data_IF_940584720248
#
_entry.id   IF_940584720248
#
_cell.length_a   1.000
_cell.length_b   1.000
_cell.length_c   1.000
_cell.angle_alpha   90.00
_cell.angle_beta   90.00
_cell.angle_gamma   90.00
#
_symmetry.space_group_name_H-M   'P 1'
#
loop_
_entity.id
_entity.type
_entity.pdbx_description
1 polymer ?
#
# COMPACT_ATOMS: atom_id res chain seq x y z
N UNK A 1 -30.31 -0.57 -12.97
CA UNK A 1 -29.21 -1.72 -12.67
C UNK A 1 -28.08 -1.49 -11.20
N UNK A 2 -27.81 -2.00 -10.09
CA UNK A 2 -26.87 -1.92 -9.36
C UNK A 2 -25.42 -1.95 -9.40
N UNK A 3 -24.94 -0.60 -9.26
CA UNK A 3 -23.43 -0.64 -9.33
C UNK A 3 -22.68 -2.10 -9.07
N UNK A 4 -22.86 -2.93 -8.08
CA UNK A 4 -22.70 -4.08 -7.59
C UNK A 4 -22.97 -5.15 -8.53
N UNK A 5 -24.25 -5.11 -9.53
CA UNK A 5 -24.39 -6.09 -10.45
C UNK A 5 -23.00 -5.72 -11.65
N UNK A 6 -22.49 -4.63 -12.03
CA UNK A 6 -21.30 -4.55 -12.68
C UNK A 6 -20.13 -4.91 -12.54
N UNK A 7 -19.96 -5.03 -11.47
CA UNK A 7 -18.76 -5.83 -10.88
C UNK A 7 -18.49 -7.45 -11.04
N UNK A 8 -20.01 -7.91 -10.89
CA UNK A 8 -19.97 -9.44 -11.14
C UNK A 8 -20.34 -9.88 -12.32
N UNK A 9 -21.26 -9.17 -13.02
CA UNK A 9 -21.22 -9.63 -14.48
C UNK A 9 -19.97 -9.09 -15.46
N UNK A 10 -19.43 -9.82 -15.94
CA UNK A 10 -18.68 -9.82 -17.76
C UNK A 10 -19.36 -9.18 -18.28
N UNK A 11 -20.93 -9.56 -18.66
CA UNK A 11 -21.37 -8.67 -19.99
C UNK A 11 -22.33 -7.23 -19.30
N UNK A 12 -22.50 -7.21 -18.19
CA UNK A 12 -22.66 -5.83 -17.85
C UNK A 12 -21.18 -4.68 -18.09
N UNK A 13 -19.97 -5.26 -17.60
CA UNK A 13 -18.72 -4.78 -17.40
C UNK A 13 -18.25 -3.89 -18.69
N UNK A 14 -18.79 -4.25 -20.01
CA UNK A 14 -17.72 -4.46 -20.85
C UNK A 14 -18.56 -2.22 -21.96
N UNK A 15 -19.41 -2.13 -21.17
CA UNK A 15 -20.03 -0.45 -21.79
C UNK A 15 -19.60 0.50 -21.24
N UNK A 16 -19.07 0.81 -19.61
CA UNK A 16 -19.60 1.77 -19.18
C UNK A 16 -18.20 1.83 -17.85
N UNK A 17 -16.88 2.89 -17.64
CA UNK A 17 -16.26 2.97 -16.87
C UNK A 17 -16.77 3.24 -15.62
N UNK A 18 -16.73 2.77 -14.66
CA UNK A 18 -17.21 2.79 -13.18
C UNK A 18 -17.41 4.78 -12.60
N UNK A 19 -16.21 5.01 -13.07
CA UNK A 19 -15.90 6.40 -12.42
C UNK A 19 -15.98 7.00 -13.15
N UNK A 20 -16.29 7.52 -15.01
CA UNK A 20 -16.88 8.07 -15.54
C UNK A 20 -18.73 8.15 -15.56
N UNK A 21 -18.55 7.06 -14.70
CA UNK A 21 -20.54 6.92 -14.69
C UNK A 21 -20.67 7.97 -13.34
N UNK A 22 -19.31 7.22 -12.02
CA UNK A 22 -19.50 7.88 -11.18
C UNK A 22 -19.41 9.97 -11.24
N UNK A 23 -18.67 10.47 -11.78
CA UNK A 23 -18.34 11.49 -12.26
C UNK A 23 -19.58 12.30 -12.95
N UNK A 24 -20.22 11.49 -13.77
CA UNK A 24 -21.54 12.06 -14.71
C UNK A 24 -23.09 11.94 -13.59
N UNK A 25 -22.90 11.24 -12.60
CA UNK A 25 -23.93 11.09 -11.47
C UNK A 25 -23.85 12.71 -10.61
N UNK A 26 -22.68 13.02 -10.46
CA UNK A 26 -22.19 14.23 -9.43
C UNK A 26 -22.36 15.10 -10.45
N UNK A 27 -22.08 15.32 -11.55
CA UNK A 27 -22.10 16.73 -11.83
C UNK A 27 -23.63 16.85 -12.81
N UNK A 28 -23.85 15.93 -13.33
CA UNK A 28 -25.31 16.12 -13.79
C UNK A 28 -26.24 16.16 -12.72
N UNK A 29 -26.46 16.68 -11.24
CA UNK A 29 -27.10 16.40 -9.99
C UNK A 29 -27.45 18.26 -9.59
N UNK A 30 -28.24 18.76 -10.66
CA UNK A 30 -28.36 20.12 -10.19
C UNK A 30 -28.30 20.93 -8.68
N UNK A 31 -28.83 20.00 -7.94
CA UNK A 31 -28.61 20.14 -6.83
C UNK A 31 -27.56 20.60 -5.65
N UNK A 32 -26.50 20.59 -6.77
CA UNK A 32 -25.47 21.01 -6.10
C UNK A 32 -24.62 22.58 -6.74
N UNK A 33 -25.61 23.07 -7.31
CA UNK A 33 -25.20 24.59 -8.16
C UNK A 33 -25.81 25.02 -6.36
N UNK A 34 -24.61 25.20 -5.53
CA UNK A 34 -24.83 26.62 -4.84
C UNK A 34 -23.63 27.47 -5.18
N UNK A 35 -24.41 28.83 -5.13
CA UNK A 35 -23.32 29.68 -5.93
C UNK A 35 -22.56 30.48 -4.59
N UNK A 36 -21.40 30.02 -4.69
CA UNK A 36 -20.78 29.91 -3.59
C UNK A 36 -19.37 29.33 -3.36
N UNK A 37 -18.19 29.37 -3.11
CA UNK A 37 -16.87 28.74 -2.40
C UNK A 37 -17.23 27.07 -1.82
N UNK A 38 -18.66 27.01 -1.68
CA UNK A 38 -18.75 25.88 -0.59
C UNK A 38 -19.79 24.50 -1.45
N UNK A 39 -19.76 24.66 -2.41
CA UNK A 39 -19.42 23.93 -3.62
C UNK A 39 -18.93 22.52 -3.76
N UNK A 40 -17.91 22.60 -3.24
CA UNK A 40 -16.99 21.70 -3.44
C UNK A 40 -16.71 20.65 -2.63
N UNK A 41 -16.94 21.05 -1.29
CA UNK A 41 -17.26 20.32 -0.31
C UNK A 41 -18.13 19.14 0.07
N UNK A 42 -19.54 19.69 -0.62
CA UNK A 42 -20.49 19.00 -0.55
C UNK A 42 -20.45 17.14 -1.56
N UNK A 43 -19.81 16.95 -2.75
CA UNK A 43 -20.00 15.57 -3.63
C UNK A 43 -18.52 14.79 -2.64
N UNK A 44 -17.34 15.37 -1.88
CA UNK A 44 -16.74 14.37 -1.10
C UNK A 44 -17.41 13.31 -0.51
N UNK A 45 -18.22 13.25 0.54
CA UNK A 45 -18.67 12.50 1.41
C UNK A 45 -19.97 11.77 0.36
N UNK A 46 -19.69 12.11 -0.63
CA UNK A 46 -21.14 10.61 -1.88
C UNK A 46 -20.21 10.13 -2.69
N UNK A 47 -18.95 10.72 -3.35
CA UNK A 47 -17.81 10.11 -3.74
C UNK A 47 -17.41 8.63 -2.80
N UNK A 48 -16.83 9.11 -1.45
CA UNK A 48 -16.37 8.04 -0.96
C UNK A 48 -17.62 6.85 -0.46
N UNK A 49 -18.60 7.68 -0.07
CA UNK A 49 -19.44 7.00 0.25
C UNK A 49 -19.98 5.34 -0.56
N UNK A 50 -19.83 5.95 -1.96
CA UNK A 50 -20.44 5.37 -3.23
C UNK A 50 -19.30 4.33 -3.30
N UNK A 51 -18.10 4.78 -3.38
CA UNK A 51 -16.93 3.92 -3.77
C UNK A 51 -16.91 2.76 -2.54
N UNK A 52 -17.07 3.68 -1.26
CA UNK A 52 -16.78 2.66 0.10
C UNK A 52 -17.84 1.23 -0.12
N UNK A 53 -18.93 1.66 -0.22
CA UNK A 53 -20.33 0.98 -0.62
C UNK A 53 -19.77 -0.44 -1.94
N UNK A 54 -19.44 -0.12 -2.95
CA UNK A 54 -18.75 -0.93 -3.66
C UNK A 54 -17.33 -1.43 -3.44
N UNK A 55 -16.51 -0.97 -2.75
CA UNK A 55 -15.51 -1.90 -1.98
C UNK A 55 -15.33 -3.04 -1.34
N UNK A 56 -16.91 -2.58 -0.29
CA UNK A 56 -16.90 -3.37 0.70
C UNK A 56 -17.56 -4.66 0.15
N UNK A 57 -18.06 -4.57 -0.74
CA UNK A 57 -18.57 -6.11 -1.83
C UNK A 57 -18.17 -6.17 -2.70
N UNK A 58 -16.49 -5.98 -2.88
CA UNK A 58 -16.41 -6.46 -3.66
C UNK A 58 -15.30 -7.62 -3.52
N UNK A 59 -15.41 -8.72 -4.47
CA UNK A 59 -14.19 -9.94 -4.65
C UNK A 59 -12.83 -9.16 -5.26
N UNK A 60 -12.09 -9.86 -5.94
CA UNK A 60 -11.34 -9.80 -6.03
C UNK A 60 -11.21 -9.86 -7.48
N UNK A 61 -11.76 -10.72 -8.17
CA UNK A 61 -11.88 -10.20 -10.10
C UNK A 61 -12.62 -8.93 -10.16
N UNK A 62 -13.82 -8.29 -9.60
CA UNK A 62 -14.72 -7.46 -8.88
C UNK A 62 -13.67 -6.32 -8.67
N UNK A 63 -12.19 -6.44 -8.33
CA UNK A 63 -11.51 -5.53 -7.70
C UNK A 63 -10.62 -5.42 -8.95
N UNK A 64 -10.48 -6.10 -9.64
CA UNK A 64 -9.08 -6.29 -11.40
C UNK A 64 -10.13 -5.17 -11.69
N UNK A 65 -11.32 -5.42 -12.23
CA UNK A 65 -12.04 -4.42 -12.99
C UNK A 65 -12.18 -3.07 -12.59
N UNK A 66 -12.38 -2.90 -11.76
CA UNK A 66 -12.38 -1.57 -10.61
C UNK A 66 -11.10 -0.42 -11.13
N UNK A 67 -10.04 -1.79 -10.61
CA UNK A 67 -8.59 -0.69 -10.52
C UNK A 67 -8.25 -0.51 -12.27
N UNK A 68 -8.69 -1.41 -12.95
CA UNK A 68 -8.18 -1.59 -14.27
C UNK A 68 -9.50 0.04 -14.83
N UNK A 69 -10.47 -0.04 -14.21
CA UNK A 69 -11.36 1.28 -14.86
C UNK A 69 -10.83 2.35 -14.08
N UNK A 70 -10.51 2.53 -12.61
CA UNK A 70 -9.34 3.60 -12.41
C UNK A 70 -8.14 4.30 -13.09
N UNK A 71 -7.69 3.18 -13.54
CA UNK A 71 -6.54 3.57 -14.57
C UNK A 71 -6.46 4.39 -15.98
N UNK A 72 -7.66 3.66 -16.44
CA UNK A 72 -8.19 4.43 -17.86
C UNK A 72 -9.13 5.74 -17.58
N UNK A 73 -9.68 5.53 -16.21
CA UNK A 73 -10.00 7.11 -16.08
C UNK A 73 -9.23 8.07 -15.75
N UNK A 74 -7.79 8.00 -15.29
CA UNK A 74 -7.03 8.58 -14.93
C UNK A 74 -6.10 9.58 -16.21
N UNK A 75 -5.59 8.28 -17.10
CA UNK A 75 -5.21 8.57 -18.54
C UNK A 75 -6.15 9.13 -19.29
N UNK A 76 -7.35 9.31 -19.35
CA UNK A 76 -8.47 9.68 -19.94
C UNK A 76 -8.61 11.01 -19.63
N UNK A 77 -8.94 11.12 -18.02
CA UNK A 77 -8.97 12.44 -17.51
C UNK A 77 -7.90 13.93 -17.59
N UNK A 78 -6.42 13.59 -18.19
CA UNK A 78 -5.88 14.06 -18.36
C UNK A 78 -6.07 14.98 -19.85
N UNK A 79 -7.03 14.58 -20.38
CA UNK A 79 -7.08 15.28 -22.06
C UNK A 79 -8.50 16.04 -21.22
N UNK A 80 -9.60 15.84 -20.48
CA UNK A 80 -11.11 15.96 -20.53
C UNK A 80 -11.81 17.13 -19.73
N UNK A 81 -11.11 17.01 -18.55
CA UNK A 81 -11.88 17.75 -17.19
C UNK A 81 -11.12 19.08 -16.50
N UNK A 82 -11.92 19.67 -16.21
CA UNK A 82 -11.44 20.92 -15.59
C UNK A 82 -9.92 20.38 -14.46
N UNK A 83 -8.89 21.22 -14.41
CA UNK A 83 -7.58 20.54 -14.01
C UNK A 83 -7.69 20.31 -12.38
N UNK A 84 -9.05 21.44 -11.62
CA UNK A 84 -9.14 21.24 -10.30
C UNK A 84 -9.98 20.25 -9.88
N UNK A 85 -11.05 20.28 -10.21
CA UNK A 85 -12.00 18.67 -10.26
C UNK A 85 -11.67 17.46 -10.44
N UNK A 86 -10.55 17.45 -11.46
CA UNK A 86 -10.22 16.22 -11.45
C UNK A 86 -9.09 15.64 -10.93
N UNK A 87 -8.55 16.69 -9.91
CA UNK A 87 -7.07 16.66 -8.74
C UNK A 87 -7.96 15.75 -7.65
N UNK A 88 -9.16 16.31 -7.28
CA UNK A 88 -9.65 16.52 -6.21
C UNK A 88 -10.48 14.89 -5.99
N UNK A 89 -10.99 15.05 -6.97
CA UNK A 89 -12.10 13.85 -7.50
C UNK A 89 -10.80 12.51 -7.30
N UNK A 90 -10.03 12.44 -7.77
CA UNK A 90 -9.13 11.55 -8.26
C UNK A 90 -8.48 11.33 -6.63
N UNK A 91 -7.96 12.59 -6.18
CA UNK A 91 -7.64 12.08 -4.80
C UNK A 91 -8.30 11.43 -3.90
N UNK A 92 -9.41 11.97 -3.94
CA UNK A 92 -10.54 11.23 -3.64
C UNK A 92 -11.03 9.61 -3.65
N UNK A 93 -10.75 9.28 -4.45
CA UNK A 93 -10.51 7.82 -5.04
C UNK A 93 -9.87 6.92 -4.72
N UNK A 94 -8.28 7.66 -4.95
CA UNK A 94 -6.99 6.79 -4.25
C UNK A 94 -7.03 6.79 -2.84
N UNK A 95 -7.71 7.91 -2.12
CA UNK A 95 -7.55 7.57 -0.67
C UNK A 95 -8.32 7.00 -0.15
N UNK A 96 -9.70 6.56 -0.63
CA UNK A 96 -10.84 5.67 -0.76
C UNK A 96 -10.34 3.71 -0.61
N UNK A 97 -9.59 4.02 -1.97
CA UNK A 97 -9.51 2.41 -2.89
C UNK A 97 -8.01 2.38 -1.55
N UNK A 98 -7.02 3.13 -1.41
CA UNK A 98 -5.75 2.37 -0.36
C UNK A 98 -6.37 2.27 1.01
N UNK A 99 -7.27 3.44 1.76
CA UNK A 99 -7.54 2.68 3.30
C UNK A 99 -8.75 1.64 2.94
N UNK A 100 -9.43 1.23 2.23
CA UNK A 100 -10.05 0.34 2.00
C UNK A 100 -8.90 -1.29 1.74
N UNK A 101 -8.27 -0.88 0.80
CA UNK A 101 -7.53 -1.89 0.57
C UNK A 101 -6.25 -2.53 2.25
N UNK A 102 -5.39 -1.69 2.56
CA UNK A 102 -5.01 -1.80 3.60
C UNK A 102 -5.16 -1.31 5.19
N UNK A 103 -6.45 -1.07 5.04
CA UNK A 103 -6.90 -0.59 6.35
C UNK A 103 -8.09 -1.41 7.16
N UNK A 104 -9.15 -1.51 5.87
CA UNK A 104 -10.67 -1.97 6.42
C UNK A 104 -10.38 -3.96 5.43
N UNK A 105 -9.54 -4.06 4.46
CA UNK A 105 -9.94 -5.86 4.32
C UNK A 105 -8.35 -6.09 4.56
N UNK A 106 -7.49 -5.42 4.54
CA UNK A 106 -6.09 -6.11 4.99
C UNK A 106 -5.93 -7.61 4.79
N UNK A 107 -6.39 -7.86 3.49
CA UNK A 107 -5.90 -9.26 3.03
C UNK A 107 -4.71 -8.68 1.56
N UNK A 108 -3.78 -9.71 1.95
CA UNK A 108 -2.33 -9.28 0.87
C UNK A 108 -2.38 -9.56 -0.67
N UNK A 109 -4.27 -10.43 -0.83
CA UNK A 109 -4.37 -10.69 -2.64
C UNK A 109 -4.35 -9.25 -3.00
N UNK A 110 -5.26 -8.33 -2.32
CA UNK A 110 -6.12 -7.01 -3.01
C UNK A 110 -4.61 -6.08 -3.03
N UNK A 111 -3.67 -6.12 -2.19
CA UNK A 111 -2.73 -5.80 -2.40
C UNK A 111 -1.86 -5.66 -3.53
N UNK A 112 -1.33 -7.03 -3.19
CA UNK A 112 -0.55 -7.88 -4.75
C UNK A 112 -1.17 -7.82 -5.97
N UNK A 113 -2.69 -7.54 -6.25
CA UNK A 113 -3.47 -7.25 -7.28
C UNK A 113 -3.45 -5.46 -7.74
N UNK A 114 -3.71 -4.80 -6.60
CA UNK A 114 -3.56 -3.57 -6.87
C UNK A 114 -1.74 -3.13 -7.63
N UNK A 115 -0.58 -3.75 -6.80
CA UNK A 115 0.37 -3.26 -6.80
C UNK A 115 0.88 -4.07 -8.79
N UNK A 116 0.53 -5.17 -9.02
CA UNK A 116 0.66 -5.60 -10.45
C UNK A 116 -0.17 -4.78 -11.25
N UNK A 117 -1.34 -4.00 -11.07
CA UNK A 117 -1.71 -3.15 -12.16
C UNK A 117 -1.15 -2.37 -12.22
N UNK A 118 -0.56 -1.64 -11.07
CA UNK A 118 0.18 0.14 -11.21
C UNK A 118 1.42 -0.35 -10.95
N UNK A 119 2.48 -1.84 -11.63
CA UNK A 119 3.28 -1.82 -11.06
C UNK A 119 4.32 -1.10 -12.31
N UNK A 120 3.73 -0.47 -13.97
CA UNK A 120 4.59 0.37 -14.54
C UNK A 120 4.73 1.88 -13.92
N UNK A 121 3.94 2.27 -13.18
CA UNK A 121 3.92 3.13 -12.21
C UNK A 121 4.85 3.56 -11.21
N UNK A 122 5.18 1.82 -10.52
CA UNK A 122 5.53 2.16 -9.10
C UNK A 122 7.28 2.94 -8.96
N UNK A 123 8.20 3.05 -9.86
CA UNK A 123 9.36 3.71 -10.07
C UNK A 123 9.07 5.24 -9.95
N UNK A 124 7.87 5.98 -11.01
CA UNK A 124 7.46 7.46 -11.13
C UNK A 124 6.64 8.01 -10.02
N UNK A 125 7.38 8.13 -9.10
CA UNK A 125 6.59 8.66 -7.80
C UNK A 125 5.84 10.29 -7.80
N UNK A 126 5.93 10.52 -9.01
CA UNK A 126 5.57 11.87 -9.62
C UNK A 126 4.20 11.81 -10.60
N UNK A 127 3.86 10.24 -10.84
CA UNK A 127 2.63 9.51 -11.69
C UNK A 127 1.80 9.39 -10.94
N UNK A 128 0.77 9.70 -10.86
CA UNK A 128 -0.67 9.79 -10.29
C UNK A 128 -0.99 8.44 -10.36
N UNK A 129 -0.84 7.90 -11.00
CA UNK A 129 -1.26 6.00 -10.94
C UNK A 129 0.05 5.15 -9.98
N UNK A 130 1.09 5.93 -9.49
CA UNK A 130 2.03 5.56 -8.55
C UNK A 130 1.63 5.60 -7.50
N UNK A 131 0.31 4.84 -7.21
CA UNK A 131 -0.68 4.59 -5.78
C UNK A 131 -0.06 4.55 -4.49
N UNK A 132 0.86 3.48 -4.93
CA UNK A 132 1.69 2.82 -3.28
C UNK A 132 2.39 4.15 -2.61
N UNK A 133 2.98 5.20 -3.50
CA UNK A 133 3.68 6.24 -2.79
C UNK A 133 2.31 7.09 -2.76
N UNK A 134 1.35 7.31 -2.44
CA UNK A 134 0.51 8.71 -2.25
C UNK A 134 -0.02 8.14 -0.77
N UNK A 135 0.21 9.24 -0.13
CA UNK A 135 -0.53 9.36 1.32
C UNK A 135 -1.95 9.31 1.44
N UNK A 136 -2.70 8.24 2.25
CA UNK A 136 -3.95 8.48 2.64
C UNK A 136 -4.48 8.75 3.84
N UNK A 137 -5.36 9.95 3.80
CA UNK A 137 -5.55 10.48 5.10
C UNK A 137 -7.75 9.60 5.19
N UNK A 138 -8.05 9.26 5.92
CA UNK A 138 -9.39 8.99 5.98
C UNK A 138 -9.92 9.85 6.24
N UNK A 139 -11.35 9.87 5.01
CA UNK A 139 -11.75 11.13 4.85
C UNK A 139 -12.58 11.65 6.05
N UNK A 140 -13.11 10.76 6.66
CA UNK A 140 -14.21 11.17 7.83
C UNK A 140 -13.78 10.84 9.35
N UNK A 141 -12.59 10.64 9.49
CA UNK A 141 -11.79 10.37 10.81
C UNK A 141 -10.63 11.23 11.22
N UNK A 142 -10.71 12.06 11.58
CA UNK A 142 -9.39 12.49 12.32
C UNK A 142 -8.36 11.58 12.78
N UNK A 143 -8.32 10.91 12.50
CA UNK A 143 -7.04 9.76 12.54
C UNK A 143 -5.91 10.65 12.63
N UNK A 144 -4.77 10.30 13.46
CA UNK A 144 -3.53 10.48 13.36
C UNK A 144 -2.76 9.73 12.26
N UNK A 145 -3.56 9.11 11.63
CA UNK A 145 -2.75 8.62 9.64
C UNK A 145 -3.37 9.07 8.92
N UNK A 146 -3.38 10.45 9.10
CA UNK A 146 -3.59 11.80 7.90
C UNK A 146 -1.90 11.61 7.06
N UNK A 147 -1.48 12.05 6.35
CA UNK A 147 -0.29 12.24 5.67
C UNK A 147 0.79 10.97 5.63
N UNK A 148 0.61 9.53 5.98
CA UNK A 148 1.45 8.54 5.92
C UNK A 148 0.93 7.86 4.63
N UNK A 149 1.83 7.09 4.10
CA UNK A 149 1.99 5.85 3.02
C UNK A 149 1.23 4.81 3.28
N UNK A 150 1.39 3.79 2.14
CA UNK A 150 0.55 2.82 2.65
C UNK A 150 1.66 1.74 2.81
N UNK A 151 3.25 1.51 3.18
CA UNK A 151 4.10 1.16 3.92
C UNK A 151 4.45 1.68 5.57
N UNK A 152 4.58 2.83 5.44
CA UNK A 152 4.56 2.98 6.95
C UNK A 152 3.08 2.55 7.46
N UNK A 153 1.89 2.88 7.14
CA UNK A 153 0.82 2.47 7.80
C UNK A 153 0.89 0.99 7.81
N UNK A 154 1.41 -0.06 7.31
CA UNK A 154 1.56 -1.45 7.24
C UNK A 154 2.57 -1.89 8.22
N UNK A 155 3.49 -0.76 8.53
CA UNK A 155 4.26 -1.30 9.08
C UNK A 155 4.10 -1.05 10.80
N UNK A 156 3.22 0.25 11.23
CA UNK A 156 2.78 0.76 12.22
C UNK A 156 1.53 0.10 12.58
N UNK A 157 1.10 -0.89 11.61
CA UNK A 157 -0.34 -1.84 12.15
C UNK A 157 0.76 -3.01 12.11
N UNK A 158 1.55 -3.37 11.81
CA UNK A 158 2.47 -4.62 12.07
C UNK A 158 1.73 -6.25 11.26
N UNK A 159 1.58 -5.57 10.16
CA UNK A 159 0.50 -5.95 9.11
C UNK A 159 1.45 -7.46 8.19
N UNK A 160 2.48 -7.84 9.07
CA UNK A 160 3.22 -8.93 8.57
C UNK A 160 3.48 -9.32 7.04
N UNK A 161 1.80 -10.11 6.46
CA UNK A 161 1.44 -10.46 5.46
C UNK A 161 1.68 -9.72 4.23
N UNK A 162 1.08 -8.27 4.62
CA UNK A 162 1.10 -7.05 3.38
C UNK A 162 2.57 -6.78 3.66
N UNK A 163 3.45 -6.58 4.29
CA UNK A 163 4.55 -6.14 4.21
C UNK A 163 5.52 -7.16 3.80
N UNK A 164 5.07 -8.28 3.51
CA UNK A 164 5.60 -9.20 2.77
C UNK A 164 5.40 -9.14 1.65
N UNK A 165 4.26 -8.70 1.33
CA UNK A 165 4.17 -8.51 -0.37
C UNK A 165 4.64 -6.98 -0.82
N UNK A 166 4.67 -6.14 -0.02
CA UNK A 166 5.28 -4.91 -0.36
C UNK A 166 6.58 -4.73 -0.63
N UNK A 167 7.24 -6.02 0.55
CA UNK A 167 8.53 -6.20 0.17
C UNK A 167 9.19 -7.22 -1.22
N UNK A 168 8.36 -7.72 -1.51
CA UNK A 168 8.32 -8.74 -2.56
C UNK A 168 8.62 -7.96 -3.75
N UNK A 169 7.80 -6.51 -3.79
CA UNK A 169 7.44 -5.56 -4.90
C UNK A 169 8.79 -4.88 -4.90
N UNK A 170 10.11 -4.83 -3.83
CA UNK A 170 10.83 -4.07 -3.74
C UNK A 170 10.38 -2.24 -3.05
N UNK A 171 9.06 -2.13 -2.66
CA UNK A 171 8.66 -1.16 -2.19
C UNK A 171 9.81 -0.61 -1.18
N UNK A 172 10.17 -1.71 -0.37
CA UNK A 172 11.16 -1.05 1.05
C UNK A 172 12.95 0.19 0.43
N UNK A 173 13.38 -0.96 -0.51
CA UNK A 173 14.43 -0.88 -1.29
C UNK A 173 14.29 0.57 -2.30
N UNK A 174 13.06 0.59 -2.36
CA UNK A 174 12.73 2.29 -3.02
C UNK A 174 12.44 3.20 -2.23
N UNK A 175 12.47 2.90 -0.44
CA UNK A 175 12.36 4.02 0.32
C UNK A 175 13.63 5.12 0.34
N UNK A 176 13.60 6.31 0.24
CA UNK A 176 14.28 6.91 0.85
C UNK A 176 14.89 6.95 2.04
N UNK A 177 14.39 6.36 3.30
CA UNK A 177 15.04 6.48 4.38
C UNK A 177 14.44 4.95 4.76
N UNK A 178 15.00 4.08 3.97
CA UNK A 178 13.95 2.64 4.88
C UNK A 178 14.26 1.84 5.87
N UNK A 179 15.40 2.12 6.84
CA UNK A 179 15.29 2.62 8.29
C UNK A 179 14.45 3.34 9.22
N UNK A 180 14.03 3.88 8.33
CA UNK A 180 12.43 4.46 9.08
C UNK A 180 11.00 3.32 9.32
N UNK A 181 10.93 2.21 8.21
CA UNK A 181 9.95 1.39 8.46
C UNK A 181 10.63 0.35 9.79
N UNK A 182 11.59 0.03 10.06
CA UNK A 182 12.35 -0.67 11.42
C UNK A 182 11.41 0.25 12.55
N UNK A 183 11.66 1.64 12.79
CA UNK A 183 12.20 2.19 13.88
C UNK A 183 10.14 2.58 14.12
N UNK A 184 9.50 2.20 12.54
CA UNK A 184 7.77 2.39 12.92
C UNK A 184 7.57 1.22 13.21
N UNK A 185 8.42 -0.07 13.29
CA UNK A 185 7.88 -1.01 13.61
C UNK A 185 7.88 -1.19 15.36
N UNK A 186 9.04 -0.99 15.54
CA UNK A 186 9.53 -0.70 17.29
C UNK A 186 8.70 0.17 18.16
N UNK A 187 8.71 1.49 17.51
CA UNK A 187 8.14 2.12 18.38
C UNK A 187 7.21 2.71 18.71
N UNK A 188 6.38 2.88 17.08
CA UNK A 188 5.35 3.60 17.67
C UNK A 188 3.94 2.95 18.27
N UNK A 189 3.08 2.87 18.49
CA UNK A 189 2.32 2.58 19.79
C UNK A 189 1.28 1.96 17.65
N UNK A 190 0.89 0.16 18.63
CA UNK A 190 0.05 -0.26 17.57
C UNK A 190 -0.94 0.39 17.58
N UNK A 191 -1.96 1.03 16.59
CA UNK A 191 -2.81 1.30 16.33
C UNK A 191 -4.13 0.21 16.21
N UNK A 192 -4.84 -0.03 17.08
CA UNK A 192 -6.08 -0.86 17.07
C UNK A 192 -6.81 -0.94 15.73
N UNK A 193 -6.44 -1.70 14.81
CA UNK A 193 -7.17 -2.38 13.80
C UNK A 193 -8.40 -2.39 14.10
N UNK A 194 -9.14 -1.02 13.37
CA UNK A 194 -10.82 -1.42 13.45
C UNK A 194 -11.44 -2.55 12.89
N UNK A 195 -10.75 -4.11 13.39
CA UNK A 195 -11.18 -5.35 12.79
C UNK A 195 -12.36 -5.74 13.36
N UNK A 196 -13.56 -5.74 13.05
CA UNK A 196 -15.11 -6.23 13.21
C UNK A 196 -15.05 -7.83 13.88
N UNK A 197 -13.62 -8.50 13.90
CA UNK A 197 -13.55 -9.46 14.97
C UNK A 197 -12.59 -9.50 15.80
N UNK A 198 -13.17 -10.04 17.22
CA UNK A 198 -12.17 -10.40 18.32
C UNK A 198 -10.97 -11.03 18.46
N UNK A 199 -10.25 -11.19 17.48
CA UNK A 199 -9.04 -11.65 17.36
C UNK A 199 -8.06 -10.83 17.86
N UNK A 200 -7.29 -11.32 19.23
CA UNK A 200 -5.95 -10.92 19.85
C UNK A 200 -5.06 -11.13 19.15
N UNK A 201 -4.57 -10.27 18.46
CA UNK A 201 -3.59 -10.73 17.24
C UNK A 201 -2.29 -10.03 18.74
N UNK A 202 -1.41 -11.38 18.47
CA UNK A 202 0.01 -11.35 19.24
C UNK A 202 0.50 -9.86 18.82
N UNK A 203 0.57 -8.76 19.01
CA UNK A 203 1.47 -7.66 18.79
C UNK A 203 2.58 -7.68 18.15
N UNK A 204 3.58 -8.41 19.73
CA UNK A 204 4.67 -8.69 19.71
C UNK A 204 4.69 -10.10 18.71
N UNK A 205 4.21 -11.12 18.17
CA UNK A 205 4.66 -11.69 17.14
C UNK A 205 4.84 -11.17 16.00
N UNK A 206 4.04 -10.06 15.86
CA UNK A 206 3.64 -9.50 14.60
C UNK A 206 4.58 -8.57 14.07
N UNK A 207 5.28 -7.60 15.07
CA UNK A 207 6.05 -6.80 15.33
C UNK A 207 7.92 -7.30 15.13
N UNK A 208 7.88 -8.77 15.67
CA UNK A 208 8.75 -9.97 15.22
C UNK A 208 8.82 -10.40 13.90
N UNK A 209 7.45 -10.62 13.25
CA UNK A 209 7.85 -11.05 11.89
C UNK A 209 8.06 -10.06 10.85
N UNK A 210 7.47 -8.74 11.10
CA UNK A 210 7.54 -7.59 10.47
C UNK A 210 9.47 -7.22 10.28
N UNK A 211 10.06 -7.34 11.71
CA UNK A 211 11.35 -6.87 11.61
C UNK A 211 12.07 -8.26 11.51
N UNK A 212 12.36 -9.38 11.14
CA UNK A 212 12.84 -10.51 10.29
C UNK A 212 12.07 -10.33 8.85
N UNK A 213 11.26 -9.53 8.54
CA UNK A 213 11.37 -9.39 6.78
C UNK A 213 11.81 -8.29 6.52
N UNK A 214 12.27 -7.29 7.61
CA UNK A 214 12.76 -6.16 7.03
C UNK A 214 14.41 -6.55 7.10
N UNK A 215 15.05 -7.53 8.30
CA UNK A 215 16.64 -7.59 7.69
C UNK A 215 17.07 -8.70 6.94
N UNK A 216 15.97 -9.18 5.95
CA UNK A 216 15.93 -9.91 4.74
C UNK A 216 16.37 -8.66 3.81
N UNK A 217 16.29 -7.91 3.31
CA UNK A 217 15.75 -6.77 2.16
C UNK A 217 16.72 -5.58 2.70
N UNK A 218 17.57 -5.42 3.68
CA UNK A 218 18.24 -4.24 4.58
C UNK A 218 19.56 -4.95 4.88
N UNK A 219 20.84 -4.64 4.24
CA UNK A 219 22.02 -4.60 4.66
C UNK A 219 22.24 -4.30 5.89
N UNK A 220 21.90 -3.40 6.42
CA UNK A 220 22.20 -2.63 7.75
C UNK A 220 20.91 -1.91 8.38
N UNK A 221 21.36 -2.03 9.48
CA UNK A 221 20.34 -1.64 10.38
C UNK A 221 20.85 -0.81 11.66
N UNK A 222 20.78 0.28 11.95
CA UNK A 222 21.61 0.51 12.59
C UNK A 222 21.46 0.82 14.39
N UNK A 223 21.78 -0.26 14.68
CA UNK A 223 21.40 -0.75 15.99
C UNK A 223 21.34 0.51 17.43
N UNK A 224 22.89 1.20 17.19
CA UNK A 224 23.38 2.57 17.71
C UNK A 224 21.98 3.28 17.68
N UNK A 225 21.73 3.82 16.74
CA UNK A 225 20.28 4.43 16.28
C UNK A 225 19.22 4.38 17.44
N UNK A 226 18.71 2.93 17.17
CA UNK A 226 17.63 2.04 18.37
C UNK A 226 17.89 2.57 19.44
N UNK A 227 19.04 2.04 20.09
CA UNK A 227 19.45 2.59 21.27
C UNK A 227 19.40 3.58 21.68
N UNK A 228 19.75 4.45 20.79
CA UNK A 228 19.79 5.98 21.64
C UNK A 228 18.27 6.30 21.55
N UNK A 229 17.32 5.64 20.95
CA UNK A 229 15.86 6.19 20.93
C UNK A 229 15.37 6.06 22.57
N UNK A 230 15.77 4.40 22.84
CA UNK A 230 15.67 3.76 24.31
C UNK A 230 16.30 4.70 24.93
N UNK A 231 17.29 5.20 25.43
CA UNK A 231 17.98 6.22 25.93
C UNK A 231 17.02 7.53 26.11
N UNK A 232 15.81 7.90 25.30
CA UNK A 232 15.23 9.12 25.41
C UNK A 232 14.03 8.72 25.87
N UNK A 233 14.18 7.82 26.56
CA UNK A 233 12.88 7.15 27.35
C UNK A 233 11.53 6.33 25.98
N UNK A 234 12.18 6.02 24.87
CA UNK A 234 11.18 5.59 24.28
C UNK A 234 11.49 3.86 24.27
N UNK A 235 10.19 3.05 24.51
CA UNK A 235 10.99 1.54 24.81
C UNK A 235 10.38 0.65 23.68
N UNK A 236 11.14 0.16 22.96
CA UNK A 236 10.71 -1.47 21.62
C UNK A 236 9.34 -1.53 22.13
N UNK A 237 8.56 -1.82 21.60
CA UNK A 237 7.47 -2.79 21.66
C UNK A 237 8.00 -4.38 21.96
N UNK A 238 9.49 -4.97 21.32
CA UNK A 238 9.82 -5.97 21.37
C UNK A 238 10.73 -5.98 22.55
N UNK A 239 11.17 -6.30 23.69
CA UNK A 239 12.55 -6.49 24.52
C UNK A 239 13.31 -7.21 24.09
N UNK A 240 13.38 -8.18 23.51
CA UNK A 240 14.50 -8.63 23.20
C UNK A 240 14.78 -8.38 21.39
N UNK A 241 14.08 -7.17 21.15
CA UNK A 241 14.49 -7.12 19.42
C UNK A 241 15.94 -6.87 18.91
N UNK A 242 17.14 -7.07 19.32
CA UNK A 242 17.97 -7.40 19.32
C UNK A 242 18.72 -9.39 18.79
N UNK A 243 17.73 -9.82 19.15
CA UNK A 243 18.37 -11.03 19.28
C UNK A 243 17.56 -11.33 17.73
N UNK A 244 16.98 -10.53 17.30
CA UNK A 244 15.89 -10.86 16.03
C UNK A 244 17.20 -9.95 14.40
N UNK A 245 17.88 -9.10 14.99
CA UNK A 245 19.24 -8.47 14.05
C UNK A 245 20.35 -9.16 14.22
N UNK A 246 20.71 -9.86 13.46
CA UNK A 246 21.80 -10.66 12.74
C UNK A 246 22.98 -9.50 12.72
N UNK A 247 23.97 -10.01 13.68
CA UNK A 247 25.32 -9.37 13.73
C UNK A 247 26.00 -8.27 12.21
N UNK A 248 25.70 -9.64 11.14
CA UNK A 248 26.09 -9.48 9.94
C UNK A 248 24.89 -8.23 9.46
N UNK A 249 24.43 -7.71 10.13
CA UNK A 249 23.16 -6.50 9.26
C UNK A 249 23.46 -5.08 10.83
N UNK A 250 24.57 -5.32 11.70
CA UNK A 250 24.75 -4.36 12.43
C UNK A 250 26.63 -3.81 12.45
N UNK A 251 27.36 -5.06 13.11
CA UNK A 251 28.62 -4.60 13.12
C UNK A 251 29.47 -5.66 12.33
N UNK A 252 29.14 -7.12 11.16
CA UNK A 252 30.03 -7.88 11.13
C UNK A 252 29.66 -7.01 9.27
N UNK A 253 30.63 -7.73 8.45
CA UNK A 253 30.41 -8.20 6.92
C UNK A 253 29.04 -8.85 6.58
N UNK A 254 28.20 -7.94 5.64
CA UNK A 254 27.13 -8.84 4.79
C UNK A 254 27.58 -10.12 4.57
N UNK A 255 26.80 -11.65 5.04
CA UNK A 255 26.95 -12.57 4.07
C UNK A 255 26.85 -12.04 2.61
N UNK A 256 28.11 -12.75 1.82
CA UNK A 256 28.03 -13.03 0.37
C UNK A 256 26.41 -12.97 -0.14
N UNK A 257 25.65 -14.61 0.22
CA UNK A 257 24.25 -14.55 -0.40
C UNK A 257 23.29 -13.49 -0.06
N UNK A 258 23.31 -13.06 0.98
CA UNK A 258 22.62 -12.00 1.38
C UNK A 258 23.07 -10.73 0.79
N UNK A 259 24.54 -10.60 0.05
CA UNK A 259 24.63 -9.56 -1.17
C UNK A 259 23.90 -9.77 -2.23
N UNK A 260 24.30 -10.73 -2.60
CA UNK A 260 23.77 -11.14 -4.19
C UNK A 260 22.54 -11.10 -4.19
N UNK A 261 21.60 -11.33 -2.98
CA UNK A 261 19.87 -11.01 -2.81
C UNK A 261 20.14 -9.59 -3.16
N UNK A 262 20.59 -8.66 -2.65
CA UNK A 262 20.21 -7.15 -2.82
C UNK A 262 20.56 -6.93 -4.50
N UNK A 263 21.45 -7.48 -4.40
CA UNK A 263 22.04 -7.04 -5.85
C UNK A 263 21.09 -7.71 -7.33
N UNK A 264 21.01 -8.95 -7.02
CA UNK A 264 19.45 -9.36 -8.37
C UNK A 264 18.37 -8.21 -7.79
N UNK A 265 18.04 -8.59 -6.78
CA UNK A 265 16.50 -7.39 -6.90
C UNK A 265 16.62 -6.46 -7.23
N UNK A 266 17.37 -5.69 -6.90
CA UNK A 266 17.82 -4.48 -7.21
C UNK A 266 18.13 -4.29 -8.74
N UNK A 267 18.44 -5.32 -9.82
CA UNK A 267 18.39 -5.36 -10.96
C UNK A 267 17.07 -5.78 -11.82
N UNK A 268 16.35 -6.53 -10.95
CA UNK A 268 15.25 -6.63 -11.37
C UNK A 268 14.37 -5.55 -11.14
N UNK A 269 14.13 -4.85 -9.66
CA UNK A 269 13.84 -3.83 -9.77
C UNK A 269 13.43 -2.60 -10.44
N UNK A 270 14.81 -2.51 -11.25
CA UNK A 270 14.83 -1.43 -12.10
C UNK A 270 14.37 -1.51 -13.01
N UNK A 271 14.41 -2.86 -13.61
CA UNK A 271 13.72 -3.36 -14.44
C UNK A 271 12.28 -3.75 -14.07
N UNK A 272 11.41 -3.20 -13.41
CA UNK A 272 9.97 -3.39 -12.89
C UNK A 272 9.66 -4.89 -12.92
N UNK A 273 10.99 -5.77 -12.88
CA UNK A 273 10.56 -7.30 -12.91
C UNK A 273 10.29 -7.98 -11.94
N UNK A 274 10.50 -7.52 -10.64
CA UNK A 274 9.93 -7.68 -9.25
C UNK A 274 8.14 -8.31 -9.31
N UNK A 275 7.66 -9.04 -8.32
CA UNK A 275 8.60 -10.09 -7.73
C UNK A 275 8.54 -11.58 -9.39
N UNK A 276 7.97 -10.85 -10.52
CA UNK A 276 7.76 -11.91 -11.44
C UNK A 276 8.56 -12.43 -12.03
N UNK A 277 9.90 -11.76 -12.29
CA UNK A 277 11.04 -12.17 -12.42
C UNK A 277 12.10 -12.94 -12.37
N UNK A 278 11.53 -13.60 -11.14
CA UNK A 278 12.47 -14.11 -10.21
C UNK A 278 12.24 -15.97 -10.70
N UNK A 279 10.99 -16.00 -11.40
CA UNK A 279 10.81 -17.19 -11.76
C UNK A 279 11.51 -17.26 -13.35
N UNK A 280 12.11 -16.87 -13.91
CA UNK A 280 12.85 -16.89 -15.18
C UNK A 280 14.04 -16.81 -15.06
N UNK A 281 14.36 -17.01 -13.74
CA UNK A 281 15.93 -16.78 -14.10
C UNK A 281 16.30 -18.44 -13.32
N UNK A 282 17.31 -18.61 -14.44
CA UNK A 282 18.54 -19.81 -14.54
C UNK A 282 18.79 -19.79 -13.28
N UNK A 283 18.19 -20.23 -12.11
CA UNK A 283 18.79 -20.87 -10.81
C UNK A 283 17.77 -21.36 -9.80
N UNK A 284 18.16 -22.49 -9.44
CA UNK A 284 17.41 -23.99 -8.32
C UNK A 284 16.33 -22.72 -7.93
N UNK A 285 14.63 -23.51 -7.72
CA UNK A 285 14.16 -23.11 -7.22
C UNK A 285 14.22 -22.57 -5.54
N UNK A 286 15.27 -23.23 -4.86
CA UNK A 286 15.07 -22.59 -3.52
C UNK A 286 16.04 -21.37 -3.26
N UNK A 287 16.39 -20.66 -4.35
CA UNK A 287 17.79 -19.63 -4.71
C UNK A 287 16.19 -18.80 -4.77
N UNK A 288 15.07 -19.23 -6.06
CA UNK A 288 14.09 -18.41 -6.20
C UNK A 288 13.13 -18.17 -4.91
N UNK A 289 12.73 -18.95 -4.22
CA UNK A 289 12.22 -18.83 -2.69
C UNK A 289 12.64 -18.08 -1.82
N UNK A 290 14.10 -18.03 -2.19
CA UNK A 290 15.00 -17.40 -0.76
C UNK A 290 14.86 -15.56 -1.46
N UNK A 291 15.15 -15.34 -2.73
CA UNK A 291 15.18 -14.20 -3.82
C UNK A 291 13.76 -13.55 -3.51
N UNK A 292 12.47 -14.48 -3.61
CA UNK A 292 11.50 -14.09 -3.35
C UNK A 292 10.45 -13.50 -1.94
N UNK A 293 11.86 -13.90 -0.89
CA UNK A 293 11.87 -13.62 0.39
C UNK A 293 10.55 -14.72 0.99
N UNK A 294 11.05 -16.27 0.47
CA UNK A 294 10.03 -17.08 0.75
C UNK A 294 9.88 -17.95 1.91
N UNK A 295 11.24 -18.17 2.33
CA UNK A 295 12.32 -18.60 3.18
C UNK A 295 13.18 -17.29 4.57
#
# INVERSE_FOLDING_TARGET
MSELCRLNCKACCQKNNIFIDLVDRIVRRPSLQFPGQWGYQCYEPRVYRTLAKILRHVDLGGFDILISDYITFVKRSEYRLEKHFNHEFTEICVNTILYWVFARKGNPKFVELLLQKTRDYIQDRSCSLALIWRTFTPVYCPSPLSGITPLLYVAQTRQSSILKVLLQYGILEMEKKPINIVFTILFYPSRVRIMDDHELIDIHEDAKRCLLLCTRVLSFIPVTEIKTQQTFGRHPIISDWLDYIPSTRDKEPCELLHLCRLAIRNQLLTKNQLPSGIIFLPIPIILQHYLNLET
#
